data_IF_074245396091
#
_entry.id   IF_074245396091
#
_cell.length_a   1.000
_cell.length_b   1.000
_cell.length_c   1.000
_cell.angle_alpha   90.00
_cell.angle_beta   90.00
_cell.angle_gamma   90.00
#
_symmetry.space_group_name_H-M   'P 1'
#
loop_
_entity.id
_entity.type
_entity.pdbx_description
1 polymer ?
#
# COMPACT_ATOMS: atom_id res chain seq x y z
N UNK A 1 14.08 -13.29 -7.80
CA UNK A 1 13.29 -12.15 -7.20
C UNK A 1 11.71 -12.72 -8.01
N UNK A 2 10.58 -12.01 -7.43
CA UNK A 2 9.22 -12.55 -7.73
C UNK A 2 8.61 -11.04 -7.89
N UNK A 3 7.75 -10.61 -9.36
CA UNK A 3 6.90 -9.43 -9.55
C UNK A 3 5.26 -9.78 -9.12
N UNK A 4 5.12 -11.18 -9.28
CA UNK A 4 4.13 -10.96 -8.40
C UNK A 4 4.63 -12.57 -7.44
N UNK A 5 3.64 -12.70 -6.58
CA UNK A 5 3.63 -13.69 -5.82
C UNK A 5 2.86 -14.26 -4.84
N UNK A 6 2.14 -15.54 -4.61
CA UNK A 6 1.10 -15.87 -3.95
C UNK A 6 1.67 -15.74 -2.16
N UNK A 7 0.60 -15.24 -1.31
CA UNK A 7 0.61 -15.47 0.10
C UNK A 7 -0.82 -15.89 0.58
N UNK A 8 -0.96 -17.25 1.04
CA UNK A 8 -2.38 -17.50 1.20
C UNK A 8 -3.19 -17.54 0.01
N UNK A 9 -4.63 -17.50 0.28
CA UNK A 9 -5.51 -16.90 -1.40
C UNK A 9 -5.06 -15.77 -1.48
N UNK A 10 -4.44 -15.01 -1.82
CA UNK A 10 -3.82 -13.48 -2.38
C UNK A 10 -2.74 -13.69 -3.76
N UNK A 11 -3.00 -13.09 -4.45
CA UNK A 11 -2.02 -12.56 -5.27
C UNK A 11 -1.17 -11.47 -4.97
N UNK A 12 -0.28 -11.18 -5.00
CA UNK A 12 0.49 -10.21 -4.52
C UNK A 12 1.27 -9.20 -6.04
N UNK A 13 1.31 -7.97 -6.36
CA UNK A 13 2.07 -7.46 -7.04
C UNK A 13 3.03 -6.58 -7.02
N UNK A 14 4.67 -7.04 -6.74
CA UNK A 14 5.84 -6.15 -6.52
C UNK A 14 5.97 -5.11 -7.26
N UNK A 15 5.59 -3.83 -7.59
CA UNK A 15 5.83 -3.32 -8.62
C UNK A 15 7.05 -2.33 -8.41
N UNK A 16 7.92 -2.28 -7.48
CA UNK A 16 8.82 -1.27 -6.99
C UNK A 16 9.60 -1.29 -5.74
N UNK A 17 10.88 -0.79 -5.90
CA UNK A 17 11.82 -0.87 -4.54
C UNK A 17 11.28 0.82 -3.90
N UNK A 18 10.97 1.14 -4.95
CA UNK A 18 10.96 2.73 -4.48
C UNK A 18 10.23 3.11 -3.13
N UNK A 19 10.07 3.77 -2.18
CA UNK A 19 9.73 4.18 -1.00
C UNK A 19 9.68 5.53 -0.74
N UNK A 20 9.01 6.26 -0.50
CA UNK A 20 9.04 7.97 0.07
C UNK A 20 9.54 7.71 2.10
N UNK A 21 9.12 6.41 2.36
CA UNK A 21 9.47 6.76 3.82
C UNK A 21 10.81 5.72 3.53
N UNK A 22 11.54 5.72 5.11
CA UNK A 22 12.76 4.22 5.24
C UNK A 22 12.62 3.74 6.98
N UNK A 23 11.08 3.32 6.90
CA UNK A 23 10.47 3.32 8.43
C UNK A 23 11.56 2.24 9.28
N UNK A 24 12.16 2.70 10.49
CA UNK A 24 12.64 1.43 10.89
C UNK A 24 12.30 0.23 11.25
N UNK A 25 10.80 -0.19 10.85
CA UNK A 25 10.19 -1.66 10.93
C UNK A 25 10.22 -1.92 10.07
N UNK A 26 10.70 -1.87 8.85
CA UNK A 26 10.54 -2.23 7.59
C UNK A 26 11.04 -3.75 6.58
N UNK A 27 9.96 -4.72 7.08
CA UNK A 27 10.61 -5.98 6.27
C UNK A 27 11.77 -5.95 5.78
N UNK A 28 11.92 -4.99 4.50
CA UNK A 28 13.09 -5.12 3.86
C UNK A 28 14.43 -4.90 4.30
N UNK A 29 14.49 -4.10 5.46
CA UNK A 29 16.09 -4.23 6.21
C UNK A 29 16.45 -5.46 7.01
N UNK A 30 15.04 -6.59 6.90
CA UNK A 30 15.81 -7.95 8.13
C UNK A 30 15.39 -8.75 7.36
N UNK A 31 14.94 -8.79 5.68
CA UNK A 31 14.47 -9.96 5.15
C UNK A 31 14.65 -9.67 3.38
N UNK A 32 15.07 -10.53 2.93
CA UNK A 32 15.18 -10.43 1.38
C UNK A 32 14.19 -11.07 0.70
N UNK A 33 12.82 -11.29 1.41
CA UNK A 33 10.98 -11.50 0.73
C UNK A 33 10.83 -12.07 1.92
N UNK A 34 9.95 -12.26 1.34
CA UNK A 34 8.23 -13.16 1.99
C UNK A 34 7.77 -14.34 1.40
N UNK A 35 7.06 -15.63 1.91
CA UNK A 35 6.44 -16.77 1.79
C UNK A 35 7.14 -17.06 0.92
N UNK A 36 9.11 -17.20 0.68
CA UNK A 36 10.16 -18.06 0.22
C UNK A 36 10.18 -16.66 -1.12
N UNK A 37 9.41 -16.10 -1.40
CA UNK A 37 9.74 -15.50 -2.59
C UNK A 37 11.09 -13.91 -2.32
N UNK A 38 11.64 -13.50 -2.90
CA UNK A 38 12.93 -12.70 -2.93
C UNK A 38 12.28 -11.59 -3.46
N UNK A 39 12.13 -10.45 -2.89
CA UNK A 39 11.30 -8.98 -3.19
C UNK A 39 12.00 -7.86 -3.75
N UNK A 40 13.46 -7.94 -3.79
CA UNK A 40 14.23 -7.06 -4.28
C UNK A 40 14.11 -7.18 -6.05
N UNK A 41 13.53 -6.22 -6.18
CA UNK A 41 13.48 -5.85 -7.54
C UNK A 41 14.97 -6.05 -8.53
N UNK A 42 15.31 -6.45 -9.65
CA UNK A 42 16.50 -6.31 -10.07
C UNK A 42 16.57 -4.82 -10.81
N UNK A 43 15.43 -4.79 -11.66
CA UNK A 43 14.81 -3.65 -12.05
C UNK A 43 13.40 -3.18 -11.81
N UNK A 44 13.05 -1.97 -11.93
CA UNK A 44 11.43 -1.76 -12.24
C UNK A 44 10.76 -2.21 -13.25
N UNK A 45 9.92 -3.60 -13.02
CA UNK A 45 9.54 -4.17 -14.05
C UNK A 45 8.42 -3.14 -14.67
N UNK A 46 8.21 -3.37 -16.05
CA UNK A 46 7.25 -3.01 -16.84
C UNK A 46 6.37 -3.15 -17.04
N UNK A 47 5.01 -2.36 -17.40
CA UNK A 47 3.73 -3.00 -17.47
C UNK A 47 3.42 -5.00 -17.79
N UNK A 48 4.11 -4.42 -18.89
CA UNK A 48 3.80 -5.62 -19.90
C UNK A 48 4.48 -6.88 -18.78
N UNK A 49 5.43 -6.91 -18.74
CA UNK A 49 6.04 -7.79 -17.95
C UNK A 49 5.43 -8.22 -16.78
N UNK A 50 4.82 -7.10 -15.68
CA UNK A 50 3.67 -7.69 -14.74
C UNK A 50 2.48 -8.26 -15.11
N UNK A 51 2.20 -7.87 -16.07
CA UNK A 51 1.07 -8.19 -16.82
C UNK A 51 1.57 -10.04 -17.33
N UNK A 52 2.92 -10.02 -17.69
CA UNK A 52 2.73 -11.50 -18.38
C UNK A 52 3.24 -12.76 -16.95
N UNK A 53 3.90 -12.07 -16.15
CA UNK A 53 3.92 -12.78 -14.50
C UNK A 53 2.66 -13.09 -13.84
N UNK A 54 1.71 -12.19 -14.69
CA UNK A 54 0.57 -12.61 -13.57
C UNK A 54 -0.33 -14.23 -14.17
N UNK A 55 -0.20 -15.00 -13.30
CA UNK A 55 -0.29 -16.56 -13.72
C UNK A 55 -1.82 -16.96 -12.90
N UNK A 56 -2.35 -17.05 -13.84
CA UNK A 56 -4.10 -17.85 -13.20
C UNK A 56 -5.07 -16.91 -12.32
N UNK A 57 -4.81 -15.39 -12.43
CA UNK A 57 -5.19 -14.48 -11.43
C UNK A 57 -6.71 -14.93 -10.71
N UNK A 58 -7.58 -15.22 -11.74
CA UNK A 58 -8.69 -16.42 -11.03
C UNK A 58 -8.69 -16.92 -10.28
N UNK A 59 -7.70 -18.00 -9.85
CA UNK A 59 -7.50 -18.61 -8.34
C UNK A 59 -7.62 -17.88 -7.09
N UNK A 60 -7.14 -16.48 -7.41
CA UNK A 60 -6.80 -15.84 -6.10
C UNK A 60 -8.24 -15.02 -5.64
N UNK A 61 -8.59 -15.18 -4.71
CA UNK A 61 -9.48 -14.10 -4.33
C UNK A 61 -9.14 -12.54 -4.05
N UNK A 62 -8.27 -12.12 -3.88
CA UNK A 62 -7.70 -10.51 -4.27
C UNK A 62 -6.65 -10.58 -5.02
N UNK A 63 -6.49 -9.44 -5.52
CA UNK A 63 -4.97 -8.94 -6.32
C UNK A 63 -4.54 -8.14 -5.60
N UNK A 64 -3.13 -7.75 -4.89
CA UNK A 64 -3.09 -6.75 -3.99
C UNK A 64 -1.67 -6.28 -4.26
N UNK A 65 -1.58 -4.93 -4.59
CA UNK A 65 -0.49 -4.25 -4.90
C UNK A 65 0.11 -3.63 -3.79
N UNK A 66 1.42 -4.66 -3.54
CA UNK A 66 2.31 -4.55 -2.39
C UNK A 66 3.47 -5.22 -2.54
N UNK A 67 4.30 -4.97 -1.93
CA UNK A 67 5.96 -5.27 -2.46
C UNK A 67 6.79 -4.66 -1.50
N UNK A 68 8.10 -4.46 -1.45
CA UNK A 68 8.97 -3.61 -0.76
C UNK A 68 9.20 -2.71 -0.86
N UNK A 69 8.55 -1.94 -2.25
CA UNK A 69 8.37 -0.70 -2.31
C UNK A 69 6.92 0.38 -1.85
N UNK A 70 6.84 1.38 -1.99
CA UNK A 70 5.34 2.06 -2.28
C UNK A 70 4.61 1.91 -3.66
N UNK A 71 4.08 1.08 -3.60
CA UNK A 71 3.16 1.39 -5.07
C UNK A 71 2.85 1.64 -5.73
N UNK A 72 2.18 3.17 -5.52
CA UNK A 72 1.83 4.76 -5.87
C UNK A 72 2.89 5.09 -5.87
N UNK A 73 4.22 4.94 -6.08
CA UNK A 73 5.40 5.58 -6.53
C UNK A 73 5.26 5.38 -7.66
N UNK A 74 4.59 4.35 -8.86
CA UNK A 74 4.47 3.96 -9.89
C UNK A 74 3.07 4.30 -10.46
N UNK A 75 2.17 5.33 -9.96
CA UNK A 75 0.42 5.14 -10.37
C UNK A 75 0.27 4.81 -11.87
N UNK A 76 0.80 5.21 -12.91
CA UNK A 76 1.05 5.17 -14.03
C UNK A 76 0.85 3.51 -14.44
N UNK A 77 1.66 2.91 -13.54
CA UNK A 77 1.91 1.28 -13.84
C UNK A 77 0.53 0.43 -12.80
N UNK A 78 -0.18 0.59 -11.88
CA UNK A 78 -0.79 0.60 -11.00
C UNK A 78 -1.96 0.40 -11.63
N UNK A 79 -2.18 1.64 -12.41
CA UNK A 79 -3.45 2.37 -12.99
C UNK A 79 -3.54 1.32 -14.57
N UNK A 80 -2.82 1.18 -15.08
CA UNK A 80 -2.46 0.33 -16.53
C UNK A 80 -2.67 -1.74 -15.89
N UNK A 81 -1.65 -1.90 -14.92
CA UNK A 81 -2.10 -3.21 -14.35
C UNK A 81 -3.41 -3.39 -13.67
N UNK A 82 -3.98 -2.42 -13.25
CA UNK A 82 -5.40 -2.91 -13.03
C UNK A 82 -6.28 -2.43 -13.46
N UNK A 83 -6.58 -1.66 -14.52
CA UNK A 83 -7.51 -1.22 -15.77
C UNK A 83 -7.39 -3.19 -16.56
N UNK A 84 -6.00 -3.62 -16.77
CA UNK A 84 -6.07 -4.91 -17.28
C UNK A 84 -6.81 -6.19 -16.74
N UNK A 85 -6.43 -5.77 -15.40
CA UNK A 85 -7.11 -6.81 -14.59
C UNK A 85 -8.60 -6.90 -14.55
N UNK A 86 -8.96 -5.36 -14.19
CA UNK A 86 -10.52 -5.51 -14.14
C UNK A 86 -11.05 -5.78 -16.36
N UNK A 87 -10.57 -5.83 -17.04
CA UNK A 87 -11.22 -5.85 -18.29
C UNK A 87 -11.10 -7.14 -18.51
N UNK A 88 -10.26 -7.92 -17.67
CA UNK A 88 -9.93 -9.39 -17.99
C UNK A 88 -10.61 -10.74 -17.15
N UNK A 89 -10.76 -10.07 -16.08
CA UNK A 89 -10.75 -10.34 -14.43
C UNK A 89 -11.81 -9.72 -13.68
N UNK A 90 -13.00 -9.15 -14.02
CA UNK A 90 -13.56 -8.13 -13.63
C UNK A 90 -14.06 -8.30 -11.74
N UNK A 91 -14.50 -9.91 -12.05
CA UNK A 91 -14.50 -9.85 -10.47
C UNK A 91 -14.20 -10.22 -9.24
N UNK A 92 -12.45 -9.93 -9.87
CA UNK A 92 -11.52 -10.27 -8.74
C UNK A 92 -11.48 -8.77 -8.02
N UNK A 93 -11.60 -8.42 -6.61
CA UNK A 93 -11.35 -7.29 -6.25
C UNK A 93 -9.98 -7.03 -5.81
N UNK A 94 -9.69 -5.84 -6.00
CA UNK A 94 -8.26 -5.23 -6.22
C UNK A 94 -7.85 -4.31 -5.16
N UNK A 95 -6.79 -4.69 -4.19
CA UNK A 95 -6.28 -3.95 -3.09
C UNK A 95 -5.45 -3.07 -3.74
N UNK A 96 -5.05 -1.51 -2.77
CA UNK A 96 -3.30 -1.44 -2.54
C UNK A 96 -3.58 -1.23 -1.20
N UNK A 97 -2.09 -1.49 -0.90
CA UNK A 97 -1.29 -1.33 0.17
C UNK A 97 -0.47 -0.11 0.34
N UNK A 98 -0.67 1.11 0.72
CA UNK A 98 -0.22 1.99 0.68
C UNK A 98 0.55 2.86 2.07
N UNK A 99 1.20 3.76 2.06
CA UNK A 99 1.76 4.88 3.04
C UNK A 99 1.18 5.98 2.94
N UNK A 100 0.15 5.89 2.34
CA UNK A 100 -0.68 7.27 2.09
C UNK A 100 -0.21 8.50 1.39
N UNK A 101 1.09 8.43 1.15
CA UNK A 101 1.51 9.86 0.24
C UNK A 101 1.22 10.38 -0.99
N UNK A 102 0.87 9.11 -1.71
CA UNK A 102 0.57 9.99 -2.89
C UNK A 102 0.12 11.09 -3.44
N UNK A 103 -0.90 11.79 -2.76
CA UNK A 103 -1.28 13.43 -3.54
C UNK A 103 -0.16 14.04 -3.00
N UNK A 104 0.76 13.99 -1.97
CA UNK A 104 2.10 14.87 -1.42
C UNK A 104 2.87 14.57 -2.13
N UNK A 105 3.15 13.23 -3.05
CA UNK A 105 4.13 12.77 -3.85
C UNK A 105 3.68 13.46 -6.09
N UNK A 106 2.31 13.28 -5.43
CA UNK A 106 1.73 13.91 -7.36
C UNK A 106 1.26 15.42 -7.19
N UNK A 107 1.53 16.00 -6.15
CA UNK A 107 0.57 17.85 -5.64
C UNK A 107 -0.12 17.53 -6.54
N UNK A 108 -1.25 16.27 -6.49
CA UNK A 108 -2.94 16.60 -6.76
C UNK A 108 -3.49 15.39 -5.69
N UNK A 109 -4.80 15.47 -6.02
CA UNK A 109 -5.62 14.20 -5.73
C UNK A 109 -5.71 13.22 -6.76
N UNK A 110 -5.10 11.95 -6.26
CA UNK A 110 -5.08 10.85 -7.15
C UNK A 110 -6.27 9.84 -7.20
N UNK A 111 -6.69 9.76 -5.93
CA UNK A 111 -7.88 9.25 -5.50
C UNK A 111 -9.30 8.78 -6.63
N UNK A 112 -9.81 10.09 -7.29
CA UNK A 112 -10.62 10.04 -8.35
C UNK A 112 -9.83 8.71 -9.70
N UNK A 113 -8.54 8.61 -9.91
CA UNK A 113 -8.45 7.85 -10.96
C UNK A 113 -8.36 6.58 -10.28
N UNK A 114 -8.56 5.98 -9.28
CA UNK A 114 -8.33 4.96 -8.70
C UNK A 114 -9.68 4.23 -8.04
N UNK A 115 -10.97 5.30 -8.10
CA UNK A 115 -12.19 4.99 -8.01
C UNK A 115 -12.61 3.60 -8.41
N UNK A 116 -13.09 3.81 -10.07
CA UNK A 116 -13.19 2.07 -10.99
C UNK A 116 -12.62 0.87 -10.60
N UNK A 117 -11.20 1.09 -10.62
CA UNK A 117 -10.05 -0.05 -10.56
C UNK A 117 -9.44 -0.28 -8.86
N UNK A 118 -10.11 0.02 -8.03
CA UNK A 118 -9.64 -0.43 -6.75
C UNK A 118 -10.53 -0.33 -6.06
N UNK A 119 -10.89 -1.47 -5.08
CA UNK A 119 -11.90 -1.82 -4.59
C UNK A 119 -11.58 -1.19 -3.51
N UNK A 120 -10.18 -2.01 -2.45
CA UNK A 120 -9.65 -1.21 -1.14
C UNK A 120 -8.63 -0.99 -1.02
N UNK A 121 -8.16 0.22 0.00
CA UNK A 121 -7.39 0.78 0.28
C UNK A 121 -6.62 0.30 1.77
N UNK A 122 -5.83 0.05 1.58
CA UNK A 122 -4.79 -0.43 3.04
C UNK A 122 -3.95 1.11 3.13
N UNK A 123 -4.04 1.83 4.46
CA UNK A 123 -3.26 2.66 4.29
C UNK A 123 -2.51 2.36 5.87
N UNK A 124 -1.45 2.80 5.65
CA UNK A 124 -0.54 2.56 6.68
C UNK A 124 -0.59 3.80 7.72
N UNK A 125 -0.54 4.01 8.37
CA UNK A 125 -0.48 5.30 9.97
C UNK A 125 0.65 5.15 10.51
N UNK A 126 0.32 4.15 11.02
CA UNK A 126 1.98 3.07 12.26
C UNK A 126 2.26 4.53 13.25
N UNK A 127 1.39 5.64 13.58
CA UNK A 127 1.82 6.59 14.28
C UNK A 127 0.48 7.45 14.31
N UNK A 128 0.77 8.11 15.95
CA UNK A 128 -0.85 9.15 16.34
C UNK A 128 -0.43 10.40 16.09
N UNK A 129 1.00 10.37 16.39
CA UNK A 129 1.19 12.56 15.87
C UNK A 129 2.66 12.44 15.06
N UNK A 130 2.81 13.55 14.58
CA UNK A 130 3.62 14.38 13.51
C UNK A 130 5.40 13.53 13.71
N UNK A 131 5.57 13.48 15.05
CA UNK A 131 6.68 13.60 16.13
C UNK A 131 6.97 11.86 15.74
N UNK A 132 6.45 10.78 16.46
CA UNK A 132 6.16 9.61 16.11
C UNK A 132 6.17 9.15 14.50
N UNK A 133 5.49 9.50 13.81
CA UNK A 133 5.14 9.41 12.14
C UNK A 133 6.94 9.35 11.86
N UNK A 134 7.50 10.82 12.19
CA UNK A 134 8.59 10.80 11.77
C UNK A 134 9.77 10.18 12.61
N UNK A 135 9.46 10.00 13.66
CA UNK A 135 10.42 9.01 14.17
C UNK A 135 10.54 7.44 13.38
N UNK A 136 9.59 6.73 13.75
CA UNK A 136 9.35 5.53 12.92
C UNK A 136 9.40 5.37 11.74
N UNK A 137 8.71 6.02 10.77
CA UNK A 137 8.32 6.37 9.38
C UNK A 137 9.90 6.41 8.74
N UNK A 138 10.62 7.00 9.09
CA UNK A 138 11.35 8.28 8.69
C UNK A 138 11.45 9.00 6.86
N UNK A 139 9.62 9.62 6.91
CA UNK A 139 9.46 9.80 5.84
C UNK A 139 10.71 11.24 4.93
N UNK A 140 10.47 11.11 3.61
CA UNK A 140 11.37 12.25 2.91
C UNK A 140 11.28 13.56 2.98
N UNK A 141 9.38 13.57 3.50
CA UNK A 141 9.16 14.85 3.90
C UNK A 141 8.63 15.82 5.30
N UNK A 142 9.27 14.79 6.34
CA UNK A 142 9.10 15.08 7.42
C UNK A 142 8.22 15.11 8.27
N UNK A 143 7.78 15.52 8.86
CA UNK A 143 6.48 16.13 10.36
C UNK A 143 5.17 15.90 9.25
N UNK A 144 5.55 16.96 8.52
CA UNK A 144 4.24 17.13 7.80
C UNK A 144 4.11 15.48 6.75
N UNK A 145 4.41 14.95 6.66
CA UNK A 145 3.93 13.50 6.22
C UNK A 145 2.17 13.02 6.92
N UNK A 146 3.04 13.26 8.41
CA UNK A 146 1.51 12.79 8.85
C UNK A 146 -0.23 13.38 8.48
N UNK A 147 -0.28 14.70 8.83
CA UNK A 147 -0.57 15.57 8.08
C UNK A 147 -1.50 14.58 6.55
N UNK A 148 -0.45 14.77 5.49
CA UNK A 148 -0.78 14.54 4.66
C UNK A 148 -1.33 13.02 4.58
N UNK A 149 -0.89 11.85 5.33
CA UNK A 149 -1.17 10.81 5.56
C UNK A 149 -2.89 10.76 6.02
N UNK A 150 -3.46 11.37 7.05
CA UNK A 150 -4.17 12.17 7.77
C UNK A 150 -5.48 11.98 6.47
N UNK A 151 -4.83 13.25 5.83
CA UNK A 151 -6.06 14.09 5.01
C UNK A 151 -6.39 12.84 3.59
N UNK A 152 -5.18 12.61 3.23
CA UNK A 152 -5.53 11.07 2.68
C UNK A 152 -6.42 9.86 2.64
N UNK A 153 -6.52 9.67 4.07
CA UNK A 153 -7.49 8.95 4.71
C UNK A 153 -8.63 9.50 4.34
N UNK A 154 -9.03 10.88 5.04
CA UNK A 154 -10.38 11.79 4.56
C UNK A 154 -10.65 11.69 3.07
N UNK A 155 -9.85 11.45 2.58
CA UNK A 155 -10.45 12.04 0.84
C UNK A 155 -10.23 10.83 0.48
N UNK A 156 -9.80 9.59 0.86
CA UNK A 156 -10.05 7.83 0.01
C UNK A 156 -11.34 7.66 0.80
N UNK A 157 -12.00 7.94 1.52
CA UNK A 157 -12.92 7.50 1.56
C UNK A 157 -14.57 7.92 0.40
N UNK A 158 -14.15 8.83 0.27
CA UNK A 158 -14.79 9.74 -1.17
C UNK A 158 -14.62 9.01 -2.49
N UNK A 159 -13.28 8.09 -2.52
CA UNK A 159 -13.55 7.21 -3.92
C UNK A 159 -13.12 6.08 -4.02
N UNK A 160 -12.93 5.34 -2.96
CA UNK A 160 -12.88 4.29 -2.44
C UNK A 160 -13.61 3.27 -1.65
N UNK A 161 -14.24 2.13 -2.14
CA UNK A 161 -15.53 1.36 -1.73
C UNK A 161 -15.02 0.91 0.06
N UNK A 162 -13.79 0.37 -0.09
CA UNK A 162 -13.19 0.19 1.20
C UNK A 162 -11.99 0.68 1.79
N UNK A 163 -11.98 1.40 3.22
CA UNK A 163 -10.85 2.26 3.27
C UNK A 163 -10.51 1.74 4.67
N UNK A 164 -9.12 0.93 4.56
CA UNK A 164 -8.84 0.60 6.35
C UNK A 164 -7.60 1.21 6.59
N UNK A 165 -7.82 1.51 7.91
CA UNK A 165 -6.63 2.00 8.29
C UNK A 165 -5.12 0.86 8.64
N UNK A 166 -4.08 0.68 8.63
CA UNK A 166 -3.48 -0.46 9.71
C UNK A 166 -2.05 0.04 10.00
N UNK A 167 -1.92 -0.77 11.49
CA UNK A 167 -0.85 -0.03 11.80
C UNK A 167 0.05 -0.91 12.67
N UNK A 168 1.40 -0.96 12.65
CA UNK A 168 2.56 -2.27 12.99
C UNK A 168 2.51 -2.10 14.38
N UNK A 169 2.66 -3.13 15.10
CA UNK A 169 3.09 -3.23 16.39
C UNK A 169 4.40 -3.21 16.95
N UNK A 170 4.45 -1.95 16.91
CA UNK A 170 6.45 -1.37 17.33
C UNK A 170 6.82 -1.00 18.15
N UNK A 171 8.00 -0.89 19.39
CA UNK A 171 8.30 -0.03 19.67
C UNK A 171 8.12 1.43 19.68
N UNK A 172 7.34 2.13 21.00
CA UNK A 172 7.10 3.55 20.20
C UNK A 172 5.72 4.14 19.59
N UNK A 173 4.65 2.96 19.17
CA UNK A 173 4.02 3.50 18.41
C UNK A 173 2.56 2.63 19.15
N UNK A 174 1.85 4.26 19.60
CA UNK A 174 0.91 4.20 20.22
C UNK A 174 -0.54 3.35 19.73
N UNK A 175 -0.75 2.35 19.44
CA UNK A 175 -1.89 1.48 18.94
C UNK A 175 -2.95 1.96 19.28
N UNK A 176 -3.55 2.17 20.95
CA UNK A 176 -4.64 2.06 20.83
C UNK A 176 -5.35 4.14 20.38
N UNK A 177 -4.51 4.87 20.38
CA UNK A 177 -4.04 6.14 19.49
C UNK A 177 -4.51 5.91 18.33
N UNK A 178 -3.48 5.29 17.62
CA UNK A 178 -3.74 5.07 16.79
C UNK A 178 -5.42 4.31 15.85
N UNK A 179 -6.14 3.62 16.71
CA UNK A 179 -7.53 2.71 16.90
C UNK A 179 -8.45 3.95 16.76
N UNK A 180 -8.23 5.02 17.78
CA UNK A 180 -8.75 6.34 17.82
C UNK A 180 -8.79 6.93 16.75
N UNK A 181 -8.17 7.49 15.93
CA UNK A 181 -7.82 8.20 14.91
C UNK A 181 -8.52 7.05 13.96
N UNK A 182 -8.79 6.05 13.68
CA UNK A 182 -9.22 4.94 12.43
C UNK A 182 -11.02 5.33 12.79
N UNK A 183 -10.95 4.81 14.32
CA UNK A 183 -12.64 5.44 14.07
C UNK A 183 -13.07 7.05 14.67
N UNK A 184 -12.04 7.75 14.43
CA UNK A 184 -12.55 9.12 14.27
C UNK A 184 -13.03 9.67 13.31
N UNK A 185 -11.77 8.60 12.19
CA UNK A 185 -12.16 9.09 10.78
C UNK A 185 -13.19 8.24 10.06
N UNK A 186 -13.81 7.13 11.05
CA UNK A 186 -14.94 6.58 10.36
C UNK A 186 -14.35 5.36 9.57
N UNK A 187 -13.23 4.86 9.55
CA UNK A 187 -12.23 3.66 8.89
C UNK A 187 -11.54 2.45 9.71
N UNK A 188 -12.36 1.04 8.72
CA UNK A 188 -11.59 0.07 9.54
C UNK A 188 -10.02 0.12 9.84
N UNK A 189 -10.44 -0.80 11.37
CA UNK A 189 -9.20 -0.75 11.91
C UNK A 189 -8.21 -1.85 12.21
N UNK A 190 -6.73 -2.05 11.42
CA UNK A 190 -6.25 -3.26 11.09
C UNK A 190 -4.69 -3.42 12.07
N UNK A 191 -4.36 -4.09 13.24
CA UNK A 191 -3.12 -4.17 13.60
C UNK A 191 -2.74 -5.39 12.95
N UNK A 192 -1.01 -4.99 13.17
CA UNK A 192 -0.25 -6.12 12.15
C UNK A 192 0.94 -6.52 13.63
N UNK A 193 1.17 -7.32 13.00
CA UNK A 193 1.78 -7.62 14.11
C UNK A 193 3.54 -7.49 13.61
N UNK A 194 4.58 -7.04 14.42
CA UNK A 194 6.06 -6.93 13.68
C UNK A 194 6.75 -8.36 13.94
#
# INVERSE_FOLDING_TARGET
MAITYPLGSKLYINLTNQCNNDCKFCVRKFKDGLGGYKLWLDKEPSVQEVINDLENPEDYKEIVFCGFGEPLMRLNAVKKVAAWLKDNYPEIPLRINTNGLANLVYQRNILPELEELIATMSISLNASTAEQYQEVAQSKYGRKAFEAVIDFIKEAKKYISEVQVSVVTYPGVDVEKCKKIATDLDVKFKIREF
#
